data_IF_049273776399
#
_entry.id   IF_049273776399
#
_cell.length_a   1.000
_cell.length_b   1.000
_cell.length_c   1.000
_cell.angle_alpha   90.00
_cell.angle_beta   90.00
_cell.angle_gamma   90.00
#
_symmetry.space_group_name_H-M   'P 1'
#
loop_
_entity.id
_entity.type
_entity.pdbx_description
1 polymer ?
#
# COMPACT_ATOMS: atom_id res chain seq x y z
N UNK A 1 -12.49 -66.22 27.06
CA UNK A 1 -11.20 -65.67 26.60
C UNK A 1 -11.29 -65.61 25.39
N UNK A 2 -10.92 -64.29 24.86
CA UNK A 2 -10.68 -63.97 23.36
C UNK A 2 -11.74 -63.48 22.42
N UNK A 3 -12.24 -62.38 22.54
CA UNK A 3 -13.20 -62.11 21.84
C UNK A 3 -12.48 -60.27 21.65
N UNK A 4 -11.74 -59.80 22.41
CA UNK A 4 -10.96 -58.26 22.40
C UNK A 4 -10.07 -57.91 21.37
N UNK A 5 -9.72 -58.70 20.64
CA UNK A 5 -8.65 -58.54 19.81
C UNK A 5 -8.81 -58.12 18.05
N UNK A 6 -10.26 -57.92 17.78
CA UNK A 6 -10.95 -58.12 16.25
C UNK A 6 -11.43 -55.94 16.07
N UNK A 7 -11.04 -55.37 17.07
CA UNK A 7 -11.73 -54.12 16.62
C UNK A 7 -10.39 -52.82 16.66
N UNK A 8 -9.43 -53.39 16.51
CA UNK A 8 -8.26 -52.41 15.76
C UNK A 8 -7.94 -51.87 15.06
N UNK A 9 -7.84 -53.12 13.75
CA UNK A 9 -7.49 -51.88 12.47
C UNK A 9 -8.66 -51.09 11.77
N UNK A 10 -9.63 -50.73 12.19
CA UNK A 10 -10.73 -50.17 11.71
C UNK A 10 -10.56 -48.53 12.22
N UNK A 11 -9.60 -48.41 12.92
CA UNK A 11 -9.37 -46.40 13.88
C UNK A 11 -8.57 -46.21 12.90
N UNK A 12 -7.63 -46.94 11.98
CA UNK A 12 -6.44 -46.24 11.06
C UNK A 12 -6.86 -45.95 9.98
N UNK A 13 -7.99 -45.88 9.37
CA UNK A 13 -8.38 -45.57 8.06
C UNK A 13 -9.11 -44.16 8.06
N UNK A 14 -9.42 -43.07 8.77
CA UNK A 14 -9.62 -42.24 8.90
C UNK A 14 -8.59 -40.77 9.47
N UNK A 15 -7.13 -41.27 8.78
CA UNK A 15 -6.20 -39.87 9.11
C UNK A 15 -6.09 -39.54 7.67
N UNK A 16 -6.34 -39.53 6.37
CA UNK A 16 -6.15 -39.17 5.16
C UNK A 16 -7.33 -38.44 4.85
N UNK A 17 -7.94 -36.83 5.48
CA UNK A 17 -8.57 -36.45 5.05
C UNK A 17 -7.64 -35.66 4.02
N UNK A 18 -6.95 -35.75 2.80
CA UNK A 18 -6.24 -34.46 1.92
C UNK A 18 -7.41 -33.28 2.09
N UNK A 19 -6.46 -32.35 2.83
CA UNK A 19 -7.06 -31.01 2.91
C UNK A 19 -6.86 -30.78 1.59
N UNK A 20 -7.90 -30.23 0.47
CA UNK A 20 -7.75 -29.98 -0.37
C UNK A 20 -7.59 -28.47 -0.05
N UNK A 21 -6.34 -28.23 -0.18
CA UNK A 21 -6.38 -26.32 -0.06
C UNK A 21 -7.38 -25.82 -1.34
N UNK A 22 -8.43 -25.61 -1.66
CA UNK A 22 -9.48 -25.04 -2.13
C UNK A 22 -8.36 -23.75 -3.13
N UNK A 23 -8.06 -23.94 -3.55
CA UNK A 23 -7.66 -22.32 -4.67
C UNK A 23 -8.43 -21.31 -4.50
N UNK A 24 -8.30 -20.68 -3.48
CA UNK A 24 -9.15 -19.49 -3.11
C UNK A 24 -9.66 -18.46 -4.08
N UNK A 25 -10.10 -18.56 -5.25
CA UNK A 25 -10.29 -17.41 -6.45
C UNK A 25 -10.92 -16.48 -5.34
N UNK A 26 -10.34 -15.14 -5.82
CA UNK A 26 -10.57 -13.49 -5.51
C UNK A 26 -11.26 -12.62 -6.32
N UNK A 27 -12.40 -12.05 -5.66
CA UNK A 27 -13.01 -11.00 -6.32
C UNK A 27 -12.34 -9.74 -6.21
N UNK A 28 -12.61 -9.13 -7.14
CA UNK A 28 -12.21 -7.53 -6.55
C UNK A 28 -12.22 -6.89 -5.79
N UNK A 29 -13.91 -7.02 -5.07
CA UNK A 29 -13.98 -6.60 -3.88
C UNK A 29 -13.11 -7.11 -2.69
N UNK A 30 -13.11 -8.37 -2.64
CA UNK A 30 -12.16 -9.07 -2.03
C UNK A 30 -10.84 -8.54 -1.58
N UNK A 31 -10.04 -8.22 -2.69
CA UNK A 31 -8.81 -7.72 -3.15
C UNK A 31 -8.84 -6.19 -2.60
N UNK A 32 -9.92 -5.16 -2.47
CA UNK A 32 -9.80 -4.09 -2.17
C UNK A 32 -9.77 -4.19 -0.55
N UNK A 33 -10.94 -4.53 0.14
CA UNK A 33 -11.46 -5.09 1.50
C UNK A 33 -10.17 -5.41 1.96
N UNK A 34 -9.10 -6.63 1.52
CA UNK A 34 -7.87 -6.95 2.16
C UNK A 34 -7.19 -6.20 2.20
N UNK A 35 -6.94 -5.43 0.77
CA UNK A 35 -5.86 -4.48 0.85
C UNK A 35 -5.96 -2.74 1.45
N UNK A 36 -7.03 -2.57 2.00
CA UNK A 36 -7.48 -1.57 2.94
C UNK A 36 -6.27 -1.65 4.61
N UNK A 37 -7.01 -3.23 4.81
CA UNK A 37 -6.73 -3.74 6.37
C UNK A 37 -5.25 -3.68 5.92
N UNK A 38 -4.63 -4.14 5.18
CA UNK A 38 -3.59 -4.51 5.49
C UNK A 38 -2.16 -4.26 4.40
N UNK A 39 -2.75 -3.18 3.67
CA UNK A 39 -1.37 -2.34 2.75
C UNK A 39 -0.35 -1.43 3.94
N UNK A 40 0.29 -2.05 3.86
CA UNK A 40 1.50 -0.84 4.63
C UNK A 40 1.46 0.45 4.19
N UNK A 41 1.36 1.33 3.08
CA UNK A 41 0.54 2.48 2.70
C UNK A 41 0.26 3.08 3.53
N UNK A 42 -1.23 2.24 3.72
CA UNK A 42 -2.43 2.91 4.40
C UNK A 42 -2.00 2.94 5.85
N UNK A 43 -1.57 1.79 6.20
CA UNK A 43 -1.00 1.91 7.78
C UNK A 43 -0.05 2.94 7.93
N UNK A 44 0.78 3.10 7.25
CA UNK A 44 1.91 4.50 7.32
C UNK A 44 1.36 5.77 7.73
N UNK A 45 0.02 5.94 6.30
CA UNK A 45 -0.67 7.53 6.59
C UNK A 45 -1.81 7.61 7.65
N UNK A 46 -2.30 6.29 8.33
CA UNK A 46 -3.10 6.46 9.58
C UNK A 46 -2.06 6.13 10.63
N UNK A 47 -0.79 5.90 10.47
CA UNK A 47 0.15 6.14 11.93
C UNK A 47 0.59 7.57 11.93
N UNK A 48 1.02 8.78 10.57
CA UNK A 48 1.13 9.74 10.33
C UNK A 48 -0.35 10.54 11.13
N UNK A 49 -1.20 10.29 10.59
CA UNK A 49 -2.60 10.41 11.43
C UNK A 49 -2.43 10.50 12.86
N UNK A 50 -2.12 9.64 13.10
CA UNK A 50 -2.64 9.46 14.56
C UNK A 50 -1.08 9.92 15.43
N UNK A 51 0.02 10.22 14.73
CA UNK A 51 1.09 11.14 14.96
C UNK A 51 0.56 12.62 15.46
N UNK A 52 -0.09 13.30 13.74
CA UNK A 52 -0.89 14.59 14.12
C UNK A 52 -1.76 14.81 15.24
N UNK A 53 -2.40 13.42 15.85
CA UNK A 53 -3.16 13.64 16.89
C UNK A 53 -2.45 14.35 17.80
N UNK A 54 -1.54 13.55 18.06
CA UNK A 54 -0.54 13.81 19.58
C UNK A 54 -0.42 15.27 19.52
N UNK A 55 0.54 15.67 17.98
CA UNK A 55 0.84 16.71 18.15
C UNK A 55 -0.37 17.93 18.50
N UNK A 56 -1.36 17.84 18.53
CA UNK A 56 -2.57 18.76 18.87
C UNK A 56 -2.62 18.60 20.12
N UNK A 57 -2.99 17.25 20.99
CA UNK A 57 -2.80 16.66 22.16
C UNK A 57 -1.34 17.35 23.20
N UNK A 58 -0.50 17.94 22.61
CA UNK A 58 1.31 18.47 22.99
C UNK A 58 0.75 19.55 23.12
N UNK A 59 -0.21 20.39 21.73
CA UNK A 59 0.10 21.71 21.45
C UNK A 59 -0.87 22.10 22.77
N UNK A 60 -2.08 21.14 23.08
CA UNK A 60 -2.89 22.17 23.99
C UNK A 60 -2.35 21.88 25.42
N UNK A 61 -1.67 20.92 25.74
CA UNK A 61 -1.12 20.67 26.83
C UNK A 61 0.13 21.79 26.98
N UNK A 62 0.36 22.10 26.21
CA UNK A 62 1.59 23.27 26.43
C UNK A 62 0.54 24.74 27.15
N UNK A 63 -0.41 24.87 27.36
CA UNK A 63 -1.21 25.69 28.36
C UNK A 63 -0.68 25.23 29.41
N UNK A 64 -0.46 24.00 30.11
CA UNK A 64 -0.08 23.73 31.18
C UNK A 64 1.31 24.08 32.03
N UNK A 65 1.44 24.23 33.40
CA UNK A 65 2.67 24.16 33.60
C UNK A 65 3.00 22.75 33.22
N UNK A 66 4.90 23.36 33.52
CA UNK A 66 5.93 22.36 32.81
C UNK A 66 6.61 22.21 33.93
N UNK A 67 6.85 21.18 34.19
CA UNK A 67 7.65 20.52 35.42
C UNK A 67 9.18 20.02 34.71
N UNK A 68 10.12 20.97 35.16
CA UNK A 68 11.32 20.24 35.23
C UNK A 68 11.96 20.31 36.47
N UNK A 69 13.09 19.02 36.37
CA UNK A 69 13.84 18.28 37.33
C UNK A 69 15.50 18.68 37.15
N UNK A 70 16.47 18.64 37.64
CA UNK A 70 17.46 18.62 37.59
C UNK A 70 18.73 18.77 38.29
N UNK A 71 19.57 17.51 38.48
CA UNK A 71 21.01 17.21 39.16
C UNK A 71 21.90 17.28 38.72
N UNK A 72 22.82 17.65 39.44
CA UNK A 72 24.42 17.94 38.44
C UNK A 72 25.08 17.68 39.76
N UNK A 73 26.36 16.89 39.61
CA UNK A 73 27.20 16.57 40.69
C UNK A 73 28.81 17.16 40.13
N UNK A 74 29.44 17.72 40.22
CA UNK A 74 30.51 18.50 39.59
C UNK A 74 31.65 18.00 41.02
N UNK A 75 32.47 17.20 40.36
CA UNK A 75 34.30 16.94 40.32
C UNK A 75 34.86 17.85 40.39
N UNK A 76 35.63 18.59 41.49
CA UNK A 76 36.25 19.89 40.66
C UNK A 76 38.16 19.29 41.76
N UNK A 77 39.09 19.08 40.87
CA UNK A 77 40.17 18.05 41.19
C UNK A 77 41.61 19.46 41.00
N UNK A 78 42.22 19.91 42.04
CA UNK A 78 43.60 20.71 41.90
C UNK A 78 43.54 21.69 42.52
N UNK A 79 44.55 22.91 41.80
CA UNK A 79 45.05 23.73 42.98
C UNK A 79 43.83 25.12 42.41
N UNK A 80 43.11 25.33 43.77
CA UNK A 80 41.92 26.39 43.74
C UNK A 80 42.65 27.46 45.01
N UNK A 81 41.99 29.02 44.82
CA UNK A 81 42.27 30.06 45.76
C UNK A 81 41.77 30.49 46.73
N UNK A 82 41.89 30.19 48.02
CA UNK A 82 40.98 29.88 48.49
C UNK A 82 40.62 31.61 49.44
N UNK A 83 39.71 31.69 50.40
CA UNK A 83 39.50 32.94 50.66
C UNK A 83 40.12 33.59 51.69
N UNK A 84 41.89 33.54 51.59
CA UNK A 84 42.52 34.20 52.02
C UNK A 84 43.54 34.53 50.69
N UNK A 85 43.15 34.36 49.84
CA UNK A 85 44.14 34.63 48.20
C UNK A 85 45.40 33.50 48.17
N UNK A 86 45.22 32.33 48.79
CA UNK A 86 46.47 31.08 48.89
C UNK A 86 46.23 30.09 47.91
N UNK A 87 46.81 29.71 47.20
CA UNK A 87 46.89 28.86 46.34
C UNK A 87 46.71 27.31 46.91
N UNK A 88 45.37 26.31 47.37
CA UNK A 88 45.23 25.03 48.05
C UNK A 88 45.51 24.32 46.71
N UNK A 89 45.71 22.79 46.90
CA UNK A 89 45.24 21.51 46.34
C UNK A 89 43.82 21.58 46.98
N UNK A 90 42.91 21.57 46.24
CA UNK A 90 41.56 21.20 47.26
C UNK A 90 40.67 20.46 46.03
N UNK A 91 40.25 19.83 46.47
CA UNK A 91 39.08 18.61 45.88
C UNK A 91 38.00 19.05 46.15
N UNK A 92 36.61 19.62 45.70
CA UNK A 92 35.95 19.54 45.67
C UNK A 92 34.76 19.05 45.37
N UNK A 93 33.15 18.71 45.68
CA UNK A 93 32.44 18.17 45.04
C UNK A 93 31.15 18.67 45.37
N UNK A 94 30.96 19.58 44.36
CA UNK A 94 30.02 19.96 44.43
C UNK A 94 28.40 18.84 44.23
N UNK A 95 27.08 18.96 44.83
CA UNK A 95 26.01 18.69 44.16
C UNK A 95 25.25 19.43 44.25
N UNK A 96 24.30 19.60 42.67
CA UNK A 96 23.37 20.77 42.87
C UNK A 96 22.26 20.15 42.16
N UNK A 97 21.13 20.95 42.68
CA UNK A 97 19.28 19.73 42.00
C UNK A 97 18.75 21.06 42.31
N UNK A 98 17.85 21.31 41.48
CA UNK A 98 16.51 22.22 41.27
C UNK A 98 15.48 21.42 40.73
N UNK A 99 14.30 21.90 40.49
CA UNK A 99 12.88 22.11 40.15
C UNK A 99 12.62 23.18 39.76
N UNK A 100 11.88 23.41 38.94
CA UNK A 100 11.49 24.50 38.30
C UNK A 100 10.00 23.94 37.21
N UNK A 101 8.71 24.88 37.95
CA UNK A 101 7.89 24.55 36.89
C UNK A 101 7.60 26.41 36.42
N UNK A 102 7.33 26.31 34.85
CA UNK A 102 6.92 27.38 34.00
C UNK A 102 5.58 27.28 33.07
N UNK A 103 4.79 28.50 33.37
CA UNK A 103 3.61 28.40 32.49
C UNK A 103 3.50 29.89 31.75
N UNK A 104 3.15 29.44 30.66
CA UNK A 104 3.11 30.94 29.62
C UNK A 104 1.65 31.38 30.48
N UNK A 105 1.45 32.76 30.92
CA UNK A 105 0.35 33.27 30.80
C UNK A 105 -0.37 34.23 29.81
N UNK A 106 0.80 34.60 29.10
CA UNK A 106 0.16 35.42 27.30
C UNK A 106 1.72 35.40 26.58
N UNK A 107 1.62 35.13 24.89
CA UNK A 107 2.33 35.10 24.11
C UNK A 107 1.54 35.59 22.87
N UNK A 108 0.86 37.10 23.13
CA UNK A 108 0.27 37.44 22.19
C UNK A 108 -0.45 36.78 20.74
N UNK A 109 -1.26 35.63 21.75
CA UNK A 109 -2.26 34.45 21.02
C UNK A 109 -1.17 33.67 20.11
N UNK A 110 0.03 33.29 19.92
CA UNK A 110 0.80 32.58 19.02
C UNK A 110 0.73 30.77 20.15
N UNK A 111 0.32 30.51 21.30
CA UNK A 111 -0.23 29.21 21.56
C UNK A 111 -1.87 28.90 20.86
N UNK A 112 -2.92 29.65 20.87
CA UNK A 112 -3.91 29.62 20.54
C UNK A 112 -3.62 29.09 18.85
N UNK A 113 -2.86 29.69 18.31
CA UNK A 113 -2.97 30.15 16.77
C UNK A 113 -2.02 28.45 16.48
N UNK A 114 -1.13 28.45 17.55
CA UNK A 114 -0.40 26.91 17.26
C UNK A 114 -1.24 25.83 17.19
N UNK A 115 -2.25 25.99 18.30
CA UNK A 115 -3.51 25.05 18.40
C UNK A 115 -4.02 25.10 17.24
N UNK A 116 -4.77 26.21 16.99
CA UNK A 116 -5.48 25.93 15.57
C UNK A 116 -4.52 25.51 14.52
N UNK A 117 -3.87 25.85 14.08
CA UNK A 117 -2.80 24.98 12.97
C UNK A 117 -2.87 23.56 13.26
N UNK A 118 -2.09 23.32 14.31
CA UNK A 118 -2.49 21.90 15.08
C UNK A 118 -3.48 20.86 14.37
N UNK A 119 -4.97 21.52 14.79
CA UNK A 119 -6.11 20.65 14.33
C UNK A 119 -6.18 20.68 12.83
N UNK A 120 -5.73 22.36 12.07
CA UNK A 120 -5.83 22.12 11.29
C UNK A 120 -5.08 20.85 10.50
N UNK A 121 -3.85 20.48 10.69
CA UNK A 121 -2.75 20.10 9.84
C UNK A 121 -3.25 18.63 10.26
N UNK A 122 -3.77 17.89 11.66
CA UNK A 122 -4.47 16.68 11.75
C UNK A 122 -5.91 16.63 10.79
N UNK A 123 -6.77 17.44 10.38
CA UNK A 123 -7.53 17.34 9.73
C UNK A 123 -6.86 17.38 8.09
N UNK A 124 -5.97 17.76 7.30
CA UNK A 124 -5.31 17.63 6.51
C UNK A 124 -4.69 16.14 6.14
N UNK A 125 -4.14 15.48 7.50
CA UNK A 125 -3.55 14.34 7.38
C UNK A 125 -4.73 13.54 7.23
N UNK A 126 -5.76 13.68 8.08
CA UNK A 126 -7.38 12.82 7.54
C UNK A 126 -7.93 12.95 6.14
N UNK A 127 -7.57 13.59 5.36
CA UNK A 127 -8.03 13.58 3.70
C UNK A 127 -6.86 13.20 3.02
N UNK A 128 -5.58 13.25 3.47
CA UNK A 128 -4.35 12.39 2.86
C UNK A 128 -4.56 10.83 3.29
N UNK A 129 -5.18 10.96 4.41
CA UNK A 129 -5.07 9.19 4.60
C UNK A 129 -6.61 8.57 3.64
N UNK A 130 -7.92 9.05 3.17
CA UNK A 130 -8.55 8.78 2.46
C UNK A 130 -8.09 8.75 1.07
N UNK A 131 -7.50 9.96 0.79
CA UNK A 131 -6.74 9.75 -0.59
C UNK A 131 -5.50 8.53 -0.72
N UNK A 132 -4.52 8.29 0.13
CA UNK A 132 -4.38 6.90 0.41
C UNK A 132 -5.03 5.59 -0.29
N UNK A 133 -6.07 5.36 0.72
CA UNK A 133 -7.60 4.69 0.41
C UNK A 133 -7.53 4.89 -1.37
N UNK A 134 -8.07 5.66 -1.55
CA UNK A 134 -8.50 6.03 -3.05
C UNK A 134 -7.05 5.61 -3.77
N UNK A 135 -6.12 6.10 -3.85
CA UNK A 135 -4.92 5.91 -4.92
C UNK A 135 -4.92 4.05 -4.80
N UNK A 136 -4.93 3.17 -3.41
CA UNK A 136 -4.82 1.91 -3.43
C UNK A 136 -5.91 1.17 -3.66
N UNK A 137 -7.01 1.24 -3.97
CA UNK A 137 -8.23 1.44 -4.96
C UNK A 137 -8.04 1.18 -6.08
N UNK A 138 -7.39 2.23 -6.59
CA UNK A 138 -7.68 2.74 -8.23
C UNK A 138 -6.26 1.51 -8.59
N UNK A 139 -5.13 1.64 -8.09
CA UNK A 139 -4.50 1.04 -8.05
C UNK A 139 -4.13 -0.65 -8.18
N UNK A 140 -4.92 -1.53 -7.22
CA UNK A 140 -5.72 -2.72 -7.12
C UNK A 140 -6.68 -2.78 -8.36
N UNK A 141 -7.47 -1.88 -8.43
CA UNK A 141 -9.02 -2.33 -9.51
C UNK A 141 -7.43 -2.34 -10.93
N UNK A 142 -6.73 -1.47 -11.45
CA UNK A 142 -5.87 -1.72 -12.60
C UNK A 142 -5.02 -2.65 -12.96
N UNK A 143 -4.85 -2.97 -11.57
CA UNK A 143 -3.79 -4.26 -12.00
C UNK A 143 -4.78 -5.85 -11.66
N UNK A 144 -5.70 -5.89 -11.37
CA UNK A 144 -6.92 -6.82 -11.37
C UNK A 144 -7.10 -6.65 -12.79
N UNK A 145 -7.92 -5.63 -13.44
CA UNK A 145 -8.02 -5.52 -14.73
C UNK A 145 -6.78 -5.88 -15.93
N UNK A 146 -5.61 -5.79 -15.60
CA UNK A 146 -4.52 -6.32 -15.81
C UNK A 146 -4.10 -7.77 -16.33
N UNK A 147 -4.41 -8.26 -15.05
CA UNK A 147 -4.39 -10.12 -15.23
C UNK A 147 -5.55 -10.21 -15.85
N UNK A 148 -6.81 -9.69 -16.28
CA UNK A 148 -8.14 -10.28 -16.87
C UNK A 148 -8.05 -10.25 -18.28
N UNK A 149 -6.82 -8.54 -18.57
CA UNK A 149 -6.59 -8.22 -19.82
C UNK A 149 -5.47 -9.52 -20.49
N UNK A 150 -4.72 -9.47 -19.18
CA UNK A 150 -3.41 -10.50 -20.45
C UNK A 150 -4.26 -12.13 -20.46
N UNK A 151 -4.72 -12.18 -19.50
CA UNK A 151 -5.06 -14.09 -19.41
C UNK A 151 -6.11 -14.07 -20.76
N UNK A 152 -7.50 -12.99 -21.31
CA UNK A 152 -7.23 -12.99 -22.27
C UNK A 152 -7.06 -12.52 -23.58
N UNK A 153 -5.71 -12.19 -23.45
CA UNK A 153 -4.69 -11.90 -24.80
C UNK A 153 -4.32 -13.10 -24.64
N UNK A 154 -3.76 -13.98 -24.15
CA UNK A 154 -3.47 -15.67 -24.03
C UNK A 154 -4.07 -16.65 -24.51
N UNK A 155 -5.55 -16.36 -24.26
CA UNK A 155 -6.75 -16.99 -24.95
C UNK A 155 -6.45 -16.79 -26.58
N UNK A 156 -6.31 -15.60 -26.72
CA UNK A 156 -6.54 -14.91 -28.27
C UNK A 156 -5.30 -15.42 -29.32
N UNK A 157 -3.83 -14.93 -28.47
CA UNK A 157 -2.67 -15.84 -28.87
C UNK A 157 -2.81 -17.44 -29.41
N UNK A 158 -2.92 -18.29 -28.10
CA UNK A 158 -3.08 -19.49 -28.73
C UNK A 158 -4.28 -20.17 -29.48
N UNK A 159 -5.52 -19.18 -29.55
CA UNK A 159 -6.95 -19.60 -30.48
C UNK A 159 -6.00 -19.14 -32.07
N UNK A 160 -4.97 -17.81 -32.02
CA UNK A 160 -4.51 -18.05 -33.60
C UNK A 160 -3.17 -18.38 -33.92
N UNK A 161 -2.63 -19.36 -32.94
CA UNK A 161 -1.58 -20.37 -32.80
C UNK A 161 -2.29 -21.90 -33.59
N UNK A 162 -3.56 -22.27 -32.90
CA UNK A 162 -4.51 -23.00 -33.97
C UNK A 162 -4.43 -22.81 -35.15
N UNK A 163 -4.96 -22.11 -35.49
CA UNK A 163 -5.73 -21.40 -37.15
C UNK A 163 -4.22 -21.38 -37.77
N UNK A 164 -3.02 -21.01 -37.10
CA UNK A 164 -1.23 -20.82 -38.53
C UNK A 164 -0.94 -22.54 -38.01
N UNK A 165 -1.07 -23.20 -37.52
CA UNK A 165 -0.94 -24.70 -37.60
C UNK A 165 -2.11 -25.27 -38.59
N UNK A 166 -2.94 -24.85 -38.84
CA UNK A 166 -4.16 -25.42 -39.37
C UNK A 166 -3.16 -25.46 -40.64
N UNK A 167 -3.18 -23.99 -40.84
CA UNK A 167 -2.69 -23.33 -42.52
C UNK A 167 -1.29 -24.22 -42.88
N UNK A 168 -0.61 -24.54 -41.91
CA UNK A 168 0.72 -25.17 -42.05
C UNK A 168 0.68 -26.31 -42.44
N UNK A 169 -0.88 -27.42 -42.25
CA UNK A 169 -0.87 -28.74 -42.44
C UNK A 169 -1.22 -28.73 -43.53
N UNK A 170 -2.45 -27.92 -43.99
CA UNK A 170 -2.57 -27.52 -45.65
C UNK A 170 -1.42 -27.32 -46.58
N UNK A 171 -0.91 -26.53 -46.26
CA UNK A 171 0.25 -25.74 -46.80
C UNK A 171 1.07 -26.63 -47.33
N UNK A 172 1.28 -27.61 -46.03
CA UNK A 172 2.56 -28.97 -46.48
C UNK A 172 1.97 -29.66 -47.20
N UNK A 173 0.43 -30.04 -47.03
CA UNK A 173 0.18 -30.99 -48.31
C UNK A 173 0.18 -30.36 -49.64
N UNK A 174 0.08 -29.44 -49.91
CA UNK A 174 0.06 -28.60 -51.23
C UNK A 174 0.75 -28.48 -51.31
N UNK A 175 2.17 -28.24 -50.66
CA UNK A 175 3.32 -28.01 -51.19
C UNK A 175 3.90 -29.84 -52.09
N UNK A 176 3.95 -30.89 -51.00
CA UNK A 176 4.10 -32.52 -51.12
C UNK A 176 3.19 -32.41 -52.20
N UNK A 177 2.00 -32.18 -52.71
CA UNK A 177 1.70 -32.10 -54.10
C UNK A 177 2.24 -31.52 -54.58
N UNK A 178 3.20 -31.00 -55.01
CA UNK A 178 3.77 -30.14 -55.88
C UNK A 178 3.15 -28.74 -56.75
N UNK A 179 2.00 -27.90 -55.94
CA UNK A 179 1.03 -27.15 -55.77
C UNK A 179 1.49 -25.67 -55.55
N UNK A 180 2.50 -25.83 -54.39
CA UNK A 180 3.08 -24.49 -53.82
C UNK A 180 4.71 -24.62 -54.03
N UNK A 181 5.42 -23.77 -54.16
CA UNK A 181 6.43 -23.37 -53.55
C UNK A 181 7.04 -23.89 -51.70
N UNK A 182 7.93 -24.40 -51.38
CA UNK A 182 8.29 -24.88 -50.34
C UNK A 182 8.82 -23.43 -49.51
N UNK A 183 8.96 -22.37 -50.20
CA UNK A 183 9.19 -20.88 -49.77
C UNK A 183 8.02 -20.47 -48.86
N UNK A 184 6.33 -21.06 -49.51
CA UNK A 184 5.30 -20.55 -48.58
C UNK A 184 5.14 -21.38 -47.68
N UNK A 185 5.82 -22.34 -47.09
CA UNK A 185 6.11 -23.07 -46.15
C UNK A 185 6.59 -22.81 -45.07
N UNK A 186 7.18 -22.52 -45.57
CA UNK A 186 8.36 -21.47 -44.29
C UNK A 186 7.87 -20.49 -44.08
N UNK A 187 7.83 -19.77 -44.89
CA UNK A 187 6.67 -18.18 -44.37
C UNK A 187 5.76 -18.65 -43.51
N UNK A 188 4.97 -19.27 -43.59
CA UNK A 188 3.71 -19.75 -42.44
C UNK A 188 4.70 -20.10 -40.87
N UNK A 189 5.42 -21.30 -41.32
CA UNK A 189 6.51 -21.65 -40.18
C UNK A 189 7.20 -20.46 -39.35
N UNK A 190 7.75 -19.82 -40.00
CA UNK A 190 7.88 -18.29 -39.52
C UNK A 190 7.25 -17.64 -39.03
N UNK A 191 5.98 -17.20 -38.89
CA UNK A 191 4.87 -17.23 -38.59
C UNK A 191 4.28 -17.54 -37.25
N UNK A 192 3.97 -19.00 -37.32
CA UNK A 192 4.18 -19.15 -36.16
C UNK A 192 5.23 -18.85 -35.13
N UNK A 193 6.04 -19.34 -35.73
CA UNK A 193 7.44 -19.22 -34.75
C UNK A 193 7.15 -17.67 -33.58
N UNK A 194 6.93 -16.33 -34.47
CA UNK A 194 6.58 -15.23 -34.03
C UNK A 194 5.30 -15.53 -32.91
N UNK A 195 4.30 -16.39 -33.37
CA UNK A 195 2.73 -16.01 -32.61
C UNK A 195 3.20 -17.18 -31.49
N UNK A 196 4.16 -17.41 -31.25
CA UNK A 196 4.98 -18.34 -29.97
C UNK A 196 5.46 -17.50 -29.50
N UNK A 197 6.39 -16.98 -29.88
CA UNK A 197 7.62 -15.54 -29.10
C UNK A 197 6.19 -14.53 -28.28
N UNK A 198 4.99 -14.40 -29.12
CA UNK A 198 4.05 -13.37 -28.60
C UNK A 198 3.69 -14.40 -26.99
N UNK A 199 2.78 -15.14 -27.61
CA UNK A 199 2.61 -15.74 -26.40
C UNK A 199 3.27 -15.93 -24.82
N UNK A 200 4.28 -16.24 -25.48
CA UNK A 200 5.32 -16.22 -24.19
C UNK A 200 5.02 -15.02 -23.64
N UNK A 201 5.45 -13.87 -24.19
CA UNK A 201 5.51 -12.79 -24.07
C UNK A 201 4.30 -11.66 -22.76
N UNK A 202 3.05 -12.64 -23.47
CA UNK A 202 2.37 -12.38 -22.81
C UNK A 202 1.71 -13.26 -21.48
N UNK A 203 2.23 -14.54 -21.23
CA UNK A 203 2.29 -15.31 -20.01
C UNK A 203 3.25 -14.54 -19.12
N UNK A 204 4.35 -14.14 -19.84
CA UNK A 204 5.55 -13.15 -18.26
C UNK A 204 5.00 -12.16 -18.24
N UNK A 205 4.00 -11.18 -19.03
CA UNK A 205 3.10 -10.48 -18.55
C UNK A 205 2.41 -10.59 -17.60
N UNK A 206 1.28 -11.45 -17.55
CA UNK A 206 0.77 -12.22 -16.78
C UNK A 206 1.01 -12.47 -15.63
N UNK A 207 2.00 -13.28 -15.64
CA UNK A 207 2.93 -13.54 -13.92
C UNK A 207 3.50 -11.75 -13.77
N UNK A 208 3.89 -10.96 -14.01
CA UNK A 208 4.28 -9.89 -13.56
C UNK A 208 2.84 -8.65 -13.68
N UNK A 209 1.72 -9.36 -13.90
CA UNK A 209 0.74 -8.80 -13.25
C UNK A 209 0.02 -9.42 -12.25
N UNK A 210 0.48 -10.44 -11.86
CA UNK A 210 -0.13 -11.23 -10.55
C UNK A 210 0.90 -10.71 -9.51
N UNK A 211 2.36 -10.74 -10.12
CA UNK A 211 3.56 -10.19 -9.10
C UNK A 211 2.89 -9.01 -8.55
N UNK A 212 2.84 -7.49 -9.68
CA UNK A 212 2.10 -6.33 -8.56
C UNK A 212 1.06 -6.29 -7.83
N UNK A 213 -0.07 -7.39 -8.17
CA UNK A 213 -1.43 -7.69 -7.52
C UNK A 213 -0.80 -8.05 -5.91
N UNK A 214 -0.07 -9.05 -5.84
CA UNK A 214 0.14 -9.63 -4.78
C UNK A 214 1.25 -8.51 -3.86
N UNK A 215 1.89 -7.63 -4.31
CA UNK A 215 2.92 -6.53 -3.74
C UNK A 215 1.67 -5.65 -3.12
N UNK A 216 0.47 -4.98 -3.60
CA UNK A 216 -0.53 -4.48 -3.66
C UNK A 216 -1.68 -4.93 -2.09
N UNK A 217 -1.39 -6.42 -2.04
CA UNK A 217 -1.97 -7.01 -1.20
C UNK A 217 -1.04 -7.32 -0.11
N UNK A 218 -0.19 -7.07 -0.30
CA UNK A 218 1.00 -7.46 0.64
C UNK A 218 1.17 -9.06 1.46
N UNK A 219 0.05 -10.10 0.50
CA UNK A 219 0.40 -11.05 -0.29
C UNK A 219 1.94 -11.86 0.07
N UNK A 220 1.67 -13.10 1.89
CA UNK A 220 3.20 -13.74 1.59
C UNK A 220 2.76 -14.79 -0.30
N UNK A 221 3.92 -14.65 -0.38
CA UNK A 221 4.37 -15.27 -1.87
C UNK A 221 3.82 -17.07 -2.26
N UNK A 222 3.95 -17.33 -1.03
CA UNK A 222 3.81 -18.76 -1.14
C UNK A 222 1.69 -18.69 -0.84
N UNK A 223 1.07 -17.87 -0.80
CA UNK A 223 -0.37 -18.50 -1.30
C UNK A 223 -0.81 -18.17 -2.45
N UNK A 224 -1.04 -19.42 -3.32
CA UNK A 224 -1.38 -18.95 -4.95
C UNK A 224 -3.01 -18.26 -4.79
N UNK A 225 -3.43 -17.97 -5.34
CA UNK A 225 -4.72 -17.29 -5.33
C UNK A 225 -5.08 -17.05 -6.66
N UNK A 226 -5.96 -17.02 -7.26
CA UNK A 226 -6.43 -16.88 -8.75
C UNK A 226 -7.55 -15.61 -8.71
N UNK A 227 -7.47 -14.93 -9.75
CA UNK A 227 -8.90 -13.84 -9.90
C UNK A 227 -10.35 -14.73 -10.11
N UNK A 228 -11.24 -13.98 -9.98
CA UNK A 228 -12.63 -14.55 -10.38
C UNK A 228 -12.49 -13.30 -11.83
N UNK A 229 -13.30 -13.99 -12.54
CA UNK A 229 -13.87 -13.55 -13.86
C UNK A 229 -15.19 -12.36 -13.52
N UNK A 230 -15.32 -11.30 -13.22
CA UNK A 230 -16.02 -10.33 -12.91
C UNK A 230 -17.54 -11.01 -14.17
N UNK A 231 -18.44 -11.10 -13.72
CA UNK A 231 -20.11 -10.77 -14.35
C UNK A 231 -20.13 -9.70 -14.82
N UNK A 232 -19.41 -9.07 -15.96
CA UNK A 232 -20.14 -8.00 -16.29
C UNK A 232 -21.31 -7.58 -16.66
N UNK A 233 -21.82 -6.83 -15.85
CA UNK A 233 -23.36 -6.17 -15.83
C UNK A 233 -23.73 -5.41 -17.56
N UNK A 234 -24.79 -5.69 -18.34
CA UNK A 234 -25.09 -5.24 -19.11
C UNK A 234 -24.81 -3.64 -18.87
N UNK A 235 -24.33 -2.93 -19.55
CA UNK A 235 -24.19 -1.79 -19.70
C UNK A 235 -25.08 -0.95 -20.31
N UNK A 236 -26.52 -1.04 -19.67
CA UNK A 236 -27.28 -0.27 -20.31
C UNK A 236 -26.95 1.18 -21.01
N UNK A 237 -27.11 1.06 -22.44
CA UNK A 237 -27.13 2.23 -23.30
C UNK A 237 -27.22 3.81 -22.69
N UNK A 238 -27.91 3.68 -21.70
CA UNK A 238 -28.87 5.03 -21.73
C UNK A 238 -27.76 5.45 -20.03
N UNK A 239 -26.47 5.86 -20.28
CA UNK A 239 -25.46 6.62 -19.49
C UNK A 239 -25.57 8.08 -20.10
N UNK A 240 -26.38 8.89 -19.29
CA UNK A 240 -26.10 10.14 -20.03
C UNK A 240 -25.07 10.91 -19.68
N UNK A 241 -24.16 11.31 -20.23
CA UNK A 241 -22.87 11.17 -20.11
C UNK A 241 -23.03 12.66 -19.31
N UNK A 242 -22.36 12.68 -18.12
CA UNK A 242 -22.26 14.11 -17.31
C UNK A 242 -21.24 14.83 -18.44
N UNK A 243 -22.02 16.66 -17.96
CA UNK A 243 -20.87 17.13 -18.48
C UNK A 243 -19.82 17.31 -17.89
N UNK A 244 -18.63 17.58 -18.61
CA UNK A 244 -17.38 17.58 -18.18
C UNK A 244 -17.19 18.29 -17.05
N UNK A 245 -17.87 19.57 -17.40
CA UNK A 245 -17.48 20.65 -16.11
C UNK A 245 -18.24 20.68 -15.13
N UNK A 246 -19.61 19.73 -15.13
CA UNK A 246 -20.81 19.58 -13.74
C UNK A 246 -19.39 18.53 -13.31
N UNK A 247 -18.81 17.41 -13.75
CA UNK A 247 -18.00 16.67 -13.36
C UNK A 247 -16.77 17.09 -12.32
N UNK A 248 -15.88 18.08 -12.95
CA UNK A 248 -15.18 18.72 -12.53
C UNK A 248 -15.57 19.36 -11.07
N UNK A 249 -16.75 20.52 -11.13
CA UNK A 249 -17.00 21.10 -9.88
C UNK A 249 -17.36 20.22 -8.86
N UNK A 250 -18.13 18.87 -9.27
CA UNK A 250 -18.21 18.02 -8.00
C UNK A 250 -17.28 17.40 -7.71
N UNK A 251 -15.86 17.23 -8.55
CA UNK A 251 -14.50 16.60 -7.91
C UNK A 251 -13.84 17.62 -7.29
N UNK A 252 -14.01 18.92 -7.13
CA UNK A 252 -13.61 20.19 -5.99
C UNK A 252 -14.13 20.07 -4.67
N UNK A 253 -15.45 19.29 -4.97
CA UNK A 253 -16.19 18.91 -3.45
C UNK A 253 -15.95 17.85 -2.70
N UNK A 254 -15.83 16.59 -3.34
CA UNK A 254 -15.64 15.44 -2.64
C UNK A 254 -14.18 15.36 -2.85
N UNK A 255 -13.29 15.13 -3.73
CA UNK A 255 -11.93 14.84 -3.53
C UNK A 255 -11.03 15.18 -2.43
N UNK A 256 -10.70 13.95 -2.02
CA UNK A 256 -9.38 14.25 -0.44
C UNK A 256 -8.54 15.14 -0.60
N UNK A 257 -7.81 14.97 -1.93
CA UNK A 257 -6.48 15.47 -2.12
C UNK A 257 -6.88 17.52 -2.02
N UNK A 258 -7.90 17.28 -2.80
CA UNK A 258 -8.57 18.70 -3.43
C UNK A 258 -8.64 19.46 -1.88
N UNK A 259 -9.61 19.08 -0.61
CA UNK A 259 -9.58 18.98 0.58
C UNK A 259 -8.31 19.24 1.29
N UNK A 260 -7.17 18.19 1.62
CA UNK A 260 -6.23 18.47 2.36
C UNK A 260 -5.09 19.37 1.89
N UNK A 261 -5.38 20.03 0.11
CA UNK A 261 -4.44 20.56 -0.06
C UNK A 261 -5.45 22.17 0.64
N UNK A 262 -6.59 22.68 0.16
CA UNK A 262 -7.13 23.56 1.14
C UNK A 262 -7.04 23.56 2.53
N UNK A 263 -6.39 22.57 3.25
CA UNK A 263 -6.59 22.74 4.96
C UNK A 263 -4.88 23.35 5.16
N UNK A 264 -4.26 22.20 3.67
CA UNK A 264 -2.30 22.98 4.21
C UNK A 264 -2.48 24.71 3.67
N UNK A 265 -3.11 25.38 2.49
CA UNK A 265 -3.48 26.75 2.31
C UNK A 265 -3.64 27.39 3.51
N UNK A 266 -4.98 26.84 4.88
CA UNK A 266 -5.50 27.38 5.85
C UNK A 266 -4.34 27.57 6.88
N UNK A 267 -3.63 26.01 7.32
CA UNK A 267 -2.81 25.95 8.12
C UNK A 267 -1.68 27.04 7.94
N UNK A 268 -0.96 26.85 6.55
CA UNK A 268 0.14 28.29 6.12
C UNK A 268 -0.51 29.57 6.64
N UNK A 269 -1.80 29.29 6.35
CA UNK A 269 -2.03 31.26 6.19
C UNK A 269 -2.27 31.49 8.92
N UNK A 270 -2.73 30.56 9.27
CA UNK A 270 -2.57 30.31 10.76
C UNK A 270 -0.93 30.67 11.19
N UNK A 271 0.14 29.61 9.99
CA UNK A 271 1.42 29.74 10.94
C UNK A 271 2.33 31.64 10.11
N UNK A 272 1.31 32.28 9.35
CA UNK A 272 1.88 33.91 9.24
C UNK A 272 1.03 34.65 10.67
N UNK A 273 0.08 33.76 11.05
CA UNK A 273 -0.49 35.05 12.49
C UNK A 273 0.43 34.67 13.44
N UNK A 274 1.40 33.47 13.42
CA UNK A 274 1.85 32.98 14.61
C UNK A 274 3.71 33.76 14.23
N UNK A 275 3.89 33.58 13.36
CA UNK A 275 5.37 34.67 12.83
C UNK A 275 4.99 36.32 13.11
#
# INVERSE_FOLDING_TARGET
MNKFFMLLPCLLLLGFADVSVAQQTWSLQECIDYALENNIQIKRQALNTAYNENVVDQAKSDRLPNLNAGASNNYSFGRSLNNDNVYENVNSVQLNGYVSSDIMLFNGFVLQNSIDQSEIDLQASIQELEKAKDDIILNIAASYLEILFAEELIEVDSAQMDVTQQQIDRTRQLVDAGSLAKGALLEIEAQLAREELQLVNNQNKLQLAYINLYQLLELPIEKSFEIEEPTLPQVKADVTMANAFDVFKNALHVRPEIKAAQLRVESALKQLEIA
#
